data_IF_591970214854
#
_entry.id   IF_591970214854
#
_cell.length_a   1.000
_cell.length_b   1.000
_cell.length_c   1.000
_cell.angle_alpha   90.00
_cell.angle_beta   90.00
_cell.angle_gamma   90.00
#
_symmetry.space_group_name_H-M   'P 1'
#
loop_
_entity.id
_entity.type
_entity.pdbx_description
1 polymer ?
#
# COMPACT_ATOMS: atom_id res chain seq x y z
N UNK A 1 -3.69 -36.60 -6.24
CA UNK A 1 -3.68 -37.81 -4.82
C UNK A 1 -4.71 -37.86 -4.39
N UNK A 2 -5.31 -38.78 -4.03
CA UNK A 2 -6.38 -39.23 -3.30
C UNK A 2 -6.03 -39.33 -1.96
N UNK A 3 -7.57 -38.69 -1.47
CA UNK A 3 -7.55 -38.59 -0.18
C UNK A 3 -8.40 -40.13 0.76
N UNK A 4 -8.07 -39.63 1.86
CA UNK A 4 -8.60 -41.40 2.37
C UNK A 4 -10.48 -40.84 3.07
N UNK A 5 -10.93 -41.77 2.66
CA UNK A 5 -12.89 -41.27 3.30
C UNK A 5 -13.06 -41.19 4.76
N UNK A 6 -12.94 -40.93 5.25
CA UNK A 6 -13.28 -40.94 6.97
C UNK A 6 -14.43 -40.31 6.94
N UNK A 7 -15.01 -40.93 7.84
CA UNK A 7 -16.96 -40.61 7.70
C UNK A 7 -17.35 -39.14 8.49
N UNK A 8 -18.17 -38.70 7.91
CA UNK A 8 -18.93 -37.22 8.87
C UNK A 8 -18.64 -36.81 9.69
N UNK A 9 -17.92 -35.87 9.86
CA UNK A 9 -17.70 -34.34 10.71
C UNK A 9 -18.43 -33.44 10.34
N UNK A 10 -19.11 -32.64 10.96
CA UNK A 10 -19.81 -31.93 10.41
C UNK A 10 -19.08 -30.34 9.66
N UNK A 11 -19.57 -29.89 8.78
CA UNK A 11 -18.46 -29.14 7.91
C UNK A 11 -18.77 -27.45 8.54
N UNK A 12 -19.87 -27.22 9.94
CA UNK A 12 -19.52 -26.66 10.39
C UNK A 12 -18.35 -26.70 11.44
N UNK A 13 -17.91 -27.82 12.02
CA UNK A 13 -16.62 -27.83 13.21
C UNK A 13 -15.25 -28.07 12.08
N UNK A 14 -15.37 -28.20 10.94
CA UNK A 14 -14.13 -28.13 10.14
C UNK A 14 -13.48 -26.66 9.84
N UNK A 15 -14.49 -25.32 9.96
CA UNK A 15 -14.28 -24.17 10.09
C UNK A 15 -13.38 -23.42 11.26
N UNK A 16 -13.77 -23.65 12.38
CA UNK A 16 -13.37 -23.12 13.72
C UNK A 16 -11.56 -23.71 14.11
N UNK A 17 -10.73 -24.43 12.99
CA UNK A 17 -9.34 -25.00 12.83
C UNK A 17 -8.25 -23.42 11.60
N UNK A 18 -8.61 -23.13 11.63
CA UNK A 18 -8.06 -22.23 10.25
C UNK A 18 -7.47 -20.36 10.90
N UNK A 19 -6.06 -20.47 10.47
CA UNK A 19 -5.63 -19.44 11.30
C UNK A 19 -6.56 -18.17 10.50
N UNK A 20 -6.86 -17.29 11.67
CA UNK A 20 -7.18 -15.89 11.57
C UNK A 20 -6.27 -14.77 10.99
N UNK A 21 -6.57 -13.74 10.24
CA UNK A 21 -5.86 -13.15 9.44
C UNK A 21 -5.72 -12.00 10.87
N UNK A 22 -4.49 -11.39 10.99
CA UNK A 22 -3.62 -10.36 11.95
C UNK A 22 -3.46 -9.15 11.65
N UNK A 23 -3.69 -7.73 11.72
CA UNK A 23 -4.80 -7.70 13.28
C UNK A 23 -6.24 -8.29 13.23
N UNK A 24 -6.41 -7.93 14.88
CA UNK A 24 -7.78 -7.83 14.81
C UNK A 24 -8.11 -6.24 14.76
N UNK A 25 -8.97 -5.84 14.26
CA UNK A 25 -9.47 -4.37 14.85
C UNK A 25 -10.92 -4.21 14.70
N UNK A 26 -11.33 -3.54 15.45
CA UNK A 26 -12.95 -3.43 15.98
C UNK A 26 -13.76 -2.25 15.15
N UNK A 27 -13.32 -2.19 14.13
CA UNK A 27 -14.14 -1.04 13.46
C UNK A 27 -15.26 -1.56 13.19
N UNK A 28 -16.17 -0.30 13.24
CA UNK A 28 -18.14 -0.48 13.04
C UNK A 28 -18.46 -1.64 13.61
N UNK A 29 -18.92 -2.03 12.67
CA UNK A 29 -20.00 -3.94 13.16
C UNK A 29 -18.53 -4.98 13.84
N UNK A 30 -17.43 -4.13 13.77
CA UNK A 30 -16.56 -5.46 14.72
C UNK A 30 -16.20 -6.22 13.25
N UNK A 31 -14.40 -6.58 13.07
CA UNK A 31 -13.82 -7.58 12.46
C UNK A 31 -14.39 -8.59 12.27
N UNK A 32 -15.01 -9.16 10.68
CA UNK A 32 -15.85 -10.29 10.45
C UNK A 32 -14.50 -11.49 10.94
N UNK A 33 -14.62 -12.51 11.55
CA UNK A 33 -13.35 -13.67 10.99
C UNK A 33 -13.03 -13.93 9.28
N UNK A 34 -11.94 -13.45 9.48
CA UNK A 34 -11.19 -13.51 8.19
C UNK A 34 -10.15 -14.17 8.07
N UNK A 35 -10.17 -15.67 7.39
CA UNK A 35 -9.46 -16.71 6.87
C UNK A 35 -8.00 -15.99 6.64
N UNK A 36 -7.06 -16.40 7.57
CA UNK A 36 -5.43 -15.78 6.94
C UNK A 36 -5.15 -16.86 5.85
N UNK A 37 -4.32 -16.08 4.56
CA UNK A 37 -3.57 -16.18 3.43
C UNK A 37 -2.66 -17.48 4.12
N UNK A 38 -2.25 -17.60 4.93
CA UNK A 38 -1.28 -18.98 5.28
C UNK A 38 -2.10 -20.18 5.21
N UNK A 39 -3.44 -20.09 5.01
CA UNK A 39 -4.45 -21.18 5.65
C UNK A 39 -4.56 -21.86 4.09
N UNK A 40 -4.17 -20.99 2.51
CA UNK A 40 -4.66 -21.33 1.28
C UNK A 40 -3.54 -21.57 0.92
N UNK A 41 -2.43 -20.43 1.10
CA UNK A 41 -1.29 -20.05 0.00
C UNK A 41 0.12 -21.40 1.03
N UNK A 42 0.03 -21.44 2.46
CA UNK A 42 1.08 -22.68 2.72
C UNK A 42 1.97 -22.62 2.54
N UNK A 43 2.77 -21.33 2.14
CA UNK A 43 4.47 -20.62 1.69
C UNK A 43 4.41 -20.82 -0.03
N UNK A 44 3.81 -21.57 -0.73
CA UNK A 44 3.42 -22.09 -1.57
C UNK A 44 3.22 -21.00 -2.89
N UNK A 45 2.83 -19.79 -2.02
CA UNK A 45 2.12 -18.92 -2.75
C UNK A 45 2.73 -17.19 -3.01
N UNK A 46 4.00 -16.84 -3.51
CA UNK A 46 5.11 -15.78 -3.37
C UNK A 46 5.03 -14.88 -2.02
N UNK A 47 4.68 -12.99 -2.53
CA UNK A 47 4.41 -12.39 -3.99
C UNK A 47 5.75 -12.60 -4.76
N UNK A 48 5.67 -12.02 -5.62
CA UNK A 48 6.68 -11.32 -6.53
C UNK A 48 7.58 -10.44 -6.27
N UNK A 49 6.75 -9.18 -6.05
CA UNK A 49 7.11 -7.98 -5.24
C UNK A 49 6.80 -7.60 -4.14
N UNK A 50 7.59 -7.20 -2.97
CA UNK A 50 6.77 -6.40 -1.96
C UNK A 50 5.58 -6.06 -2.24
N UNK A 51 4.48 -6.08 -1.46
CA UNK A 51 2.95 -5.29 -1.24
C UNK A 51 3.06 -3.87 -1.69
N UNK A 52 2.37 -3.36 -2.44
CA UNK A 52 2.11 -1.67 -2.41
C UNK A 52 0.81 -0.87 -1.79
N UNK A 53 1.11 0.44 -1.73
CA UNK A 53 -0.54 0.49 -1.24
C UNK A 53 -0.89 1.90 -1.44
N UNK A 54 -2.15 1.83 -1.68
CA UNK A 54 -2.61 3.19 -2.43
C UNK A 54 -3.90 3.90 -0.89
N UNK A 55 -4.81 3.98 -1.59
CA UNK A 55 -6.08 4.61 -0.25
C UNK A 55 -7.11 3.91 -0.87
N UNK A 56 -7.67 3.40 0.45
CA UNK A 56 -9.24 2.84 -0.17
C UNK A 56 -10.21 4.26 -0.59
N UNK A 57 -10.63 4.02 -1.22
CA UNK A 57 -12.14 5.35 -1.76
C UNK A 57 -13.04 4.36 -2.48
N UNK A 58 -12.94 3.15 -2.56
CA UNK A 58 -14.38 2.08 -2.55
C UNK A 58 -13.94 0.85 -2.71
N UNK A 59 -15.02 -0.11 -2.93
CA UNK A 59 -14.75 -1.06 -3.02
C UNK A 59 -15.13 -1.58 -4.11
N UNK A 60 -14.61 -2.48 -5.18
CA UNK A 60 -14.87 -3.63 -6.41
C UNK A 60 -15.13 -4.92 -6.01
N UNK A 61 -17.02 -5.21 -6.36
CA UNK A 61 -17.23 -6.96 -6.03
C UNK A 61 -17.30 -7.41 -7.49
N UNK A 62 -16.37 -8.69 -7.23
CA UNK A 62 -16.04 -9.61 -8.20
C UNK A 62 -16.87 -10.75 -8.45
N UNK A 63 -16.93 -11.19 -8.93
CA UNK A 63 -17.12 -12.91 -9.20
C UNK A 63 -15.65 -13.85 -10.12
N UNK A 64 -15.12 -14.99 -9.51
CA UNK A 64 -14.47 -15.74 -10.09
C UNK A 64 -14.51 -16.58 -11.49
N UNK A 65 -15.68 -16.23 -11.93
CA UNK A 65 -16.16 -17.63 -13.24
C UNK A 65 -15.86 -19.01 -13.01
N UNK A 66 -15.36 -19.17 -11.58
CA UNK A 66 -14.90 -20.95 -11.52
C UNK A 66 -16.69 -21.25 -11.27
N UNK A 67 -16.73 -22.61 -11.55
CA UNK A 67 -17.68 -23.51 -11.67
C UNK A 67 -18.29 -23.31 -9.80
N UNK A 68 -19.76 -23.14 -9.63
CA UNK A 68 -20.52 -23.40 -8.61
C UNK A 68 -20.64 -24.71 -8.00
N UNK A 69 -21.17 -25.06 -6.85
CA UNK A 69 -21.25 -25.88 -5.96
C UNK A 69 -20.30 -26.79 -5.64
N UNK A 70 -19.31 -26.11 -5.34
CA UNK A 70 -17.41 -26.78 -4.88
C UNK A 70 -17.83 -27.00 -3.30
N UNK A 71 -17.30 -27.93 -3.11
CA UNK A 71 -17.16 -28.90 -1.10
C UNK A 71 -16.46 -27.20 -0.22
N UNK A 72 -16.56 -27.09 0.76
CA UNK A 72 -16.10 -26.43 1.41
C UNK A 72 -14.57 -26.25 1.45
N UNK A 73 -13.77 -27.61 1.77
CA UNK A 73 -12.65 -28.02 1.54
C UNK A 73 -11.50 -27.70 0.37
N UNK A 74 -12.57 -27.51 -0.99
CA UNK A 74 -11.96 -27.28 -2.25
C UNK A 74 -11.71 -25.84 -2.12
N UNK A 75 -11.98 -24.87 -1.11
CA UNK A 75 -11.69 -23.40 -1.00
C UNK A 75 -10.00 -23.06 -1.20
N UNK A 76 -9.39 -23.68 -0.54
CA UNK A 76 -8.21 -23.30 -0.38
C UNK A 76 -7.37 -23.83 -2.14
N UNK A 77 -7.34 -24.82 -2.43
CA UNK A 77 -6.94 -24.94 -3.80
C UNK A 77 -8.00 -24.10 -5.11
N UNK A 78 -8.90 -23.38 -5.06
CA UNK A 78 -9.60 -22.74 -5.85
C UNK A 78 -8.85 -21.18 -5.56
N UNK A 79 -8.45 -20.72 -4.54
CA UNK A 79 -7.76 -19.66 -4.22
C UNK A 79 -5.99 -19.80 -4.77
N UNK A 80 -5.61 -20.69 -4.25
CA UNK A 80 -4.74 -21.41 -4.88
C UNK A 80 -4.28 -21.63 -6.71
N UNK A 81 -5.65 -22.00 -7.06
CA UNK A 81 -5.47 -22.10 -8.53
C UNK A 81 -5.55 -20.69 -9.88
N UNK A 82 -6.58 -20.32 -8.60
CA UNK A 82 -6.27 -18.33 -9.08
C UNK A 82 -5.26 -17.49 -8.95
N UNK A 83 -4.50 -17.57 -8.22
CA UNK A 83 -3.26 -17.34 -7.66
C UNK A 83 -2.15 -17.46 -8.92
N UNK A 84 -1.99 -18.82 -8.85
CA UNK A 84 -1.13 -19.38 -10.25
C UNK A 84 -1.42 -18.80 -11.33
N UNK A 85 -2.61 -18.57 -11.88
CA UNK A 85 -3.06 -18.27 -13.13
C UNK A 85 -2.80 -16.90 -12.99
N UNK A 86 -3.32 -15.64 -12.11
CA UNK A 86 -2.55 -14.56 -12.26
C UNK A 86 -1.01 -14.30 -11.95
N UNK A 87 -0.79 -14.90 -11.36
CA UNK A 87 0.90 -14.75 -11.19
C UNK A 87 1.73 -15.20 -12.29
N UNK A 88 1.05 -16.43 -12.80
CA UNK A 88 1.68 -17.04 -13.83
C UNK A 88 1.82 -17.15 -14.82
N UNK A 89 0.42 -16.77 -15.25
CA UNK A 89 -0.18 -16.46 -16.73
C UNK A 89 -0.47 -15.07 -16.77
N UNK A 90 -1.40 -14.07 -15.79
CA UNK A 90 -1.30 -12.89 -16.09
C UNK A 90 -0.55 -12.08 -15.54
N UNK A 91 0.95 -12.58 -15.48
CA UNK A 91 2.05 -11.90 -14.88
C UNK A 91 2.12 -10.67 -13.81
N UNK A 92 1.01 -11.02 -12.83
CA UNK A 92 0.56 -9.66 -11.76
C UNK A 92 1.84 -10.30 -10.48
N UNK A 93 1.74 -9.18 -9.59
CA UNK A 93 2.49 -9.72 -8.89
C UNK A 93 2.13 -10.84 -7.33
N UNK A 94 0.70 -10.62 -7.42
CA UNK A 94 0.08 -11.86 -6.55
C UNK A 94 -1.13 -11.83 -7.10
N UNK A 95 -2.46 -12.79 -6.50
CA UNK A 95 -3.93 -12.99 -6.66
C UNK A 95 -4.36 -11.11 -6.77
N UNK A 96 -4.90 -10.97 -7.67
CA UNK A 96 -5.75 -9.59 -8.33
C UNK A 96 -6.47 -9.12 -7.15
N UNK A 97 -7.16 -10.11 -6.68
CA UNK A 97 -8.17 -9.64 -4.90
C UNK A 97 -7.82 -9.36 -3.93
N UNK A 98 -8.02 -8.81 -3.15
CA UNK A 98 -7.67 -8.19 -1.79
C UNK A 98 -8.16 -9.10 -1.08
N UNK A 99 -9.79 -9.35 -1.25
CA UNK A 99 -10.21 -10.87 -0.44
C UNK A 99 -11.17 -11.52 -1.33
N UNK A 100 -11.12 -12.90 -0.69
CA UNK A 100 -12.32 -13.50 -1.30
C UNK A 100 -13.69 -14.14 -0.56
N UNK A 101 -14.56 -14.10 -0.85
CA UNK A 101 -15.82 -15.09 0.03
C UNK A 101 -16.42 -15.53 -0.71
N UNK A 102 -16.35 -17.31 0.07
CA UNK A 102 -16.62 -18.52 -0.34
C UNK A 102 -18.86 -18.40 -0.56
N UNK A 103 -19.06 -19.47 -0.72
CA UNK A 103 -20.88 -19.98 -0.84
C UNK A 103 -21.08 -20.30 0.43
N UNK A 104 -19.99 -20.70 1.41
CA UNK A 104 -20.42 -20.90 3.09
C UNK A 104 -20.33 -19.67 3.74
N UNK A 105 -19.76 -18.57 3.27
CA UNK A 105 -19.99 -17.54 4.43
C UNK A 105 -18.66 -17.23 4.99
N UNK A 106 -17.40 -17.44 4.45
CA UNK A 106 -16.29 -17.32 4.94
C UNK A 106 -15.38 -16.71 4.15
N UNK A 107 -14.63 -15.24 4.50
CA UNK A 107 -13.98 -14.65 4.23
C UNK A 107 -12.67 -15.08 4.38
N UNK A 108 -11.60 -14.88 3.24
CA UNK A 108 -10.36 -15.09 3.15
C UNK A 108 -9.31 -13.77 2.49
N UNK A 109 -8.69 -13.44 3.25
CA UNK A 109 -7.35 -12.91 2.64
C UNK A 109 -7.10 -13.83 1.87
N UNK A 110 -6.98 -12.79 0.21
CA UNK A 110 -6.75 -13.33 -0.64
C UNK A 110 -5.11 -12.47 -0.97
N UNK A 111 -4.85 -11.19 -1.16
CA UNK A 111 -3.47 -10.95 -1.34
C UNK A 111 -2.81 -10.72 -0.09
N UNK A 112 -1.31 -10.78 -0.21
CA UNK A 112 -0.62 -10.37 0.87
C UNK A 112 0.27 -9.24 1.08
N UNK A 113 0.02 -8.58 2.42
CA UNK A 113 0.42 -7.27 2.94
C UNK A 113 -0.57 -6.91 3.59
N UNK A 114 -1.09 -7.33 4.17
CA UNK A 114 -2.15 -6.94 5.57
C UNK A 114 -3.71 -6.98 5.28
N UNK A 115 -4.32 -7.66 5.90
CA UNK A 115 -6.10 -7.18 5.58
C UNK A 115 -6.42 -5.97 6.17
N UNK A 116 -5.52 -5.33 7.47
CA UNK A 116 -6.44 -3.79 7.66
C UNK A 116 -6.06 -2.93 6.18
N UNK A 117 -4.91 -2.91 6.04
CA UNK A 117 -4.07 -2.03 5.16
C UNK A 117 -4.84 -1.96 3.28
N UNK A 118 -4.72 -0.86 2.79
CA UNK A 118 -5.38 -0.18 1.48
C UNK A 118 -4.05 -0.88 0.48
N UNK A 119 -3.49 -2.62 0.81
CA UNK A 119 -2.98 -3.19 -0.54
C UNK A 119 -3.62 -2.74 -1.54
N UNK A 120 -2.40 -2.19 -2.62
CA UNK A 120 -2.84 -2.63 -4.28
C UNK A 120 -3.31 -3.48 -5.23
N UNK A 121 -4.35 -3.57 -5.34
CA UNK A 121 -4.57 -4.37 -6.20
C UNK A 121 -4.40 -4.54 -7.61
N UNK A 122 -5.14 -6.19 -8.19
CA UNK A 122 -5.13 -6.27 -9.87
C UNK A 122 -6.19 -6.59 -9.98
N UNK A 123 -6.95 -5.99 -10.13
CA UNK A 123 -8.54 -6.14 -10.00
C UNK A 123 -9.72 -5.54 -11.09
N UNK A 124 -9.06 -4.21 -11.12
CA UNK A 124 -9.71 -3.39 -11.52
C UNK A 124 -9.10 -2.52 -12.13
N UNK A 125 -8.84 -2.73 -13.29
CA UNK A 125 -7.41 -2.06 -14.13
C UNK A 125 -7.22 -0.06 -13.77
N UNK A 126 -8.02 0.66 -14.28
CA UNK A 126 -7.93 1.78 -13.65
C UNK A 126 -7.69 2.32 -12.55
N UNK A 127 -8.67 1.44 -11.58
CA UNK A 127 -8.94 1.80 -10.05
C UNK A 127 -8.00 1.00 -9.08
N UNK A 128 -7.27 0.46 -8.95
CA UNK A 128 -6.39 -0.28 -7.86
C UNK A 128 -6.32 0.50 -6.97
N UNK A 129 -5.32 1.24 -7.37
CA UNK A 129 -4.50 2.38 -6.48
C UNK A 129 -5.53 2.71 -5.13
N UNK A 130 -7.03 2.89 -5.82
CA UNK A 130 -8.01 3.78 -4.96
C UNK A 130 -9.12 2.96 -4.64
N UNK A 131 -8.89 1.47 -4.63
CA UNK A 131 -10.04 0.87 -4.29
C UNK A 131 -9.57 -0.72 -3.82
N UNK A 132 -10.68 -0.94 -2.74
CA UNK A 132 -9.86 -2.47 -2.53
C UNK A 132 -11.02 -3.56 -3.20
N UNK A 133 -10.46 -5.12 -3.48
CA UNK A 133 -11.18 -6.13 -4.07
C UNK A 133 -11.76 -7.04 -3.82
N UNK A 134 -12.94 -7.49 -3.93
CA UNK A 134 -13.36 -8.85 -3.34
C UNK A 134 -14.42 -9.67 -4.43
N UNK A 135 -13.48 -11.07 -3.95
CA UNK A 135 -14.35 -11.64 -5.30
C UNK A 135 -15.02 -12.97 -4.37
N UNK A 136 -16.60 -12.48 -4.57
CA UNK A 136 -17.26 -13.94 -4.36
C UNK A 136 -17.06 -14.65 -5.09
N UNK A 137 -16.23 -16.14 -4.90
CA UNK A 137 -15.79 -17.72 -5.89
C UNK A 137 -17.50 -18.12 -5.97
N UNK A 138 -17.02 -17.85 -7.70
CA UNK A 138 -18.36 -18.88 -8.46
C UNK A 138 -18.36 -18.08 -9.52
N UNK A 139 -19.70 -18.33 -10.59
CA UNK A 139 -19.74 -17.72 -11.52
C UNK A 139 -21.75 -17.44 -11.19
N UNK A 140 -21.50 -16.08 -11.00
CA UNK A 140 -23.13 -15.56 -10.71
C UNK A 140 -23.83 -14.64 -12.15
N UNK A 141 -23.24 -15.48 -13.32
CA UNK A 141 -24.12 -14.72 -14.45
C UNK A 141 -25.93 -15.23 -14.45
N UNK A 142 -26.44 -15.78 -14.00
CA UNK A 142 -27.85 -16.23 -14.18
C UNK A 142 -28.20 -16.64 -12.69
N UNK A 143 -26.75 -17.27 -11.95
CA UNK A 143 -27.45 -17.54 -10.27
C UNK A 143 -26.95 -16.75 -9.50
N UNK A 144 -27.90 -16.48 -8.58
CA UNK A 144 -27.86 -15.88 -7.16
C UNK A 144 -26.24 -16.43 -6.51
N UNK A 145 -25.52 -15.69 -5.85
CA UNK A 145 -25.05 -16.48 -4.52
C UNK A 145 -25.61 -16.77 -3.74
N UNK A 146 -25.12 -17.71 -2.81
CA UNK A 146 -25.59 -17.90 -1.64
C UNK A 146 -26.09 -16.65 -0.62
N UNK A 147 -27.02 -17.09 -0.11
CA UNK A 147 -27.40 -16.14 1.28
C UNK A 147 -26.15 -16.02 1.99
N UNK A 148 -25.80 -16.71 2.84
CA UNK A 148 -24.17 -17.17 3.48
C UNK A 148 -23.21 -16.20 3.26
N UNK A 149 -22.56 -15.92 1.81
CA UNK A 149 -21.87 -15.49 1.09
C UNK A 149 -22.17 -13.88 0.63
N UNK A 150 -23.12 -13.43 0.50
CA UNK A 150 -23.94 -12.19 0.73
C UNK A 150 -23.81 -11.37 1.98
N UNK A 151 -24.37 -12.52 2.79
CA UNK A 151 -24.29 -11.76 4.59
C UNK A 151 -22.41 -11.54 4.97
N UNK A 152 -21.67 -12.48 4.74
CA UNK A 152 -20.18 -12.06 4.47
C UNK A 152 -19.35 -11.10 4.20
N UNK A 153 -19.60 -10.90 2.94
CA UNK A 153 -19.43 -9.81 1.82
C UNK A 153 -20.00 -8.70 2.26
N UNK A 154 -21.20 -8.43 2.91
CA UNK A 154 -21.66 -7.13 3.74
C UNK A 154 -20.97 -6.87 4.90
N UNK A 155 -20.90 -7.73 5.56
CA UNK A 155 -19.94 -7.44 6.68
C UNK A 155 -18.38 -7.19 6.57
N UNK A 156 -17.68 -7.81 5.69
CA UNK A 156 -16.57 -7.38 5.47
C UNK A 156 -16.56 -6.11 4.44
N UNK A 157 -17.36 -6.02 4.29
CA UNK A 157 -17.74 -3.94 3.55
C UNK A 157 -18.01 -3.06 4.21
N UNK A 158 -19.01 -3.31 5.39
CA UNK A 158 -18.96 -2.61 6.35
C UNK A 158 -17.94 -2.39 6.94
N UNK A 159 -17.13 -3.27 7.48
CA UNK A 159 -15.51 -3.76 8.49
C UNK A 159 -14.49 -2.68 7.47
N UNK A 160 -14.43 -2.89 6.18
CA UNK A 160 -12.92 -2.63 6.01
C UNK A 160 -13.09 -0.85 4.93
N UNK A 161 -14.94 -0.41 4.71
CA UNK A 161 -14.87 0.75 4.40
C UNK A 161 -15.02 1.44 5.61
N UNK A 162 -15.15 1.40 7.24
CA UNK A 162 -15.18 1.84 8.17
C UNK A 162 -13.58 2.20 8.79
N UNK A 163 -12.92 0.83 8.76
CA UNK A 163 -11.33 1.38 8.61
C UNK A 163 -10.92 2.15 8.30
N UNK A 164 -11.39 2.80 7.14
CA UNK A 164 -10.39 3.41 6.10
C UNK A 164 -11.46 4.84 6.24
N UNK A 165 -12.47 4.93 6.76
CA UNK A 165 -13.00 6.10 7.14
C UNK A 165 -14.06 6.39 5.69
N UNK A 166 -14.35 5.23 4.90
CA UNK A 166 -15.19 5.62 3.79
C UNK A 166 -16.73 4.95 4.05
N UNK A 167 -17.88 6.27 3.56
CA UNK A 167 -18.51 5.57 3.85
C UNK A 167 -19.30 4.85 2.96
N UNK A 168 -20.19 3.67 3.15
CA UNK A 168 -21.22 2.63 2.39
C UNK A 168 -21.99 3.18 1.66
N UNK A 169 -22.59 4.30 1.17
CA UNK A 169 -23.47 5.07 0.04
C UNK A 169 -22.24 6.20 -0.24
N UNK A 170 -23.73 6.40 -1.50
CA UNK A 170 -23.26 7.51 -2.66
C UNK A 170 -22.16 7.30 -3.29
N UNK A 171 -21.38 8.35 -3.90
CA UNK A 171 -20.44 8.33 -5.06
C UNK A 171 -19.23 8.60 -4.43
N UNK A 172 -18.14 8.34 -5.33
CA UNK A 172 -16.53 8.92 -5.30
C UNK A 172 -16.15 9.16 -6.47
N UNK A 173 -15.08 10.33 -6.55
CA UNK A 173 -14.58 10.73 -7.94
C UNK A 173 -13.22 9.36 -7.90
N UNK A 174 -12.62 9.03 -8.78
CA UNK A 174 -11.44 8.25 -8.79
C UNK A 174 -10.82 8.74 -10.33
N UNK A 175 -9.73 8.45 -10.38
CA UNK A 175 -8.84 8.83 -11.19
C UNK A 175 -8.15 7.87 -12.19
N UNK A 176 -8.45 7.81 -13.75
CA UNK A 176 -7.90 6.48 -13.89
C UNK A 176 -6.38 6.44 -14.58
N UNK A 177 -5.83 5.62 -14.14
CA UNK A 177 -4.62 5.51 -14.04
C UNK A 177 -4.15 4.95 -15.30
N UNK A 178 -2.87 5.53 -15.65
CA UNK A 178 -2.44 5.45 -17.58
C UNK A 178 -2.01 4.07 -17.88
N UNK A 179 -1.89 3.21 -16.85
CA UNK A 179 -1.40 1.98 -17.34
C UNK A 179 -2.76 1.01 -17.32
N UNK A 180 -3.74 1.50 -16.50
CA UNK A 180 -5.00 0.72 -16.21
C UNK A 180 -6.09 1.27 -17.13
N UNK A 181 -5.59 2.24 -18.11
CA UNK A 181 -7.04 2.92 -19.01
C UNK A 181 -7.35 2.22 -20.08
N UNK A 182 -6.61 1.34 -20.62
CA UNK A 182 -6.57 0.04 -21.99
C UNK A 182 -8.21 -0.64 -21.12
N UNK A 183 -8.24 -0.79 -20.04
CA UNK A 183 -9.11 -1.73 -19.33
C UNK A 183 -10.62 -1.32 -19.38
N UNK A 184 -10.51 0.43 -19.54
CA UNK A 184 -12.09 0.91 -19.41
C UNK A 184 -12.19 1.58 -20.80
N UNK A 185 -13.63 1.97 -20.29
CA UNK A 185 -13.94 3.01 -22.02
C UNK A 185 -13.66 4.46 -21.26
N UNK A 186 -12.28 4.81 -20.29
CA UNK A 186 -12.05 6.48 -20.36
C UNK A 186 -10.69 6.26 -20.34
N UNK A 187 -9.79 7.41 -21.02
CA UNK A 187 -9.03 8.06 -21.13
C UNK A 187 -7.70 8.01 -19.99
N UNK A 188 -7.12 8.14 -20.00
CA UNK A 188 -5.54 8.07 -18.48
C UNK A 188 -6.17 9.05 -17.81
N UNK A 189 -5.88 9.29 -16.56
CA UNK A 189 -6.28 10.74 -16.15
C UNK A 189 -7.64 11.25 -16.28
N UNK A 190 -8.80 10.72 -16.34
CA UNK A 190 -9.84 10.90 -16.67
C UNK A 190 -10.88 10.88 -15.16
N UNK A 191 -11.42 11.60 -14.83
CA UNK A 191 -12.34 11.60 -13.27
C UNK A 191 -13.38 11.18 -13.17
N UNK A 192 -14.04 9.58 -13.05
CA UNK A 192 -14.86 9.16 -13.19
C UNK A 192 -15.61 8.93 -12.19
N UNK A 193 -17.11 8.69 -11.86
CA UNK A 193 -17.70 9.08 -10.65
C UNK A 193 -18.13 7.77 -10.30
N UNK A 194 -18.25 6.62 -9.39
CA UNK A 194 -18.54 5.56 -8.82
C UNK A 194 -19.14 5.76 -7.84
N UNK A 195 -19.87 4.39 -7.60
CA UNK A 195 -20.47 4.44 -6.28
C UNK A 195 -19.59 3.54 -5.55
N UNK A 196 -19.63 3.92 -3.79
CA UNK A 196 -18.92 3.02 -3.06
C UNK A 196 -18.41 1.89 -2.95
N UNK A 197 -19.78 0.92 -3.71
CA UNK A 197 -19.76 -0.49 -3.81
C UNK A 197 -19.83 -0.80 -5.36
N UNK A 198 -19.07 -0.49 -5.91
CA UNK A 198 -19.35 -0.77 -6.90
C UNK A 198 -19.22 -2.59 -7.69
N UNK A 199 -19.59 -2.68 -9.06
CA UNK A 199 -19.55 -3.77 -9.50
C UNK A 199 -18.25 -3.44 -10.81
N UNK A 200 -17.61 -4.44 -10.48
CA UNK A 200 -16.06 -4.37 -11.91
C UNK A 200 -16.86 -3.55 -13.48
N UNK A 201 -17.94 -3.90 -13.41
CA UNK A 201 -18.34 -3.23 -14.72
C UNK A 201 -18.47 -2.46 -14.50
N UNK A 202 -18.38 -1.41 -13.53
CA UNK A 202 -19.02 -0.05 -13.48
C UNK A 202 -17.77 0.47 -13.82
N UNK A 203 -16.69 0.25 -13.89
CA UNK A 203 -15.38 0.78 -13.93
C UNK A 203 -14.57 0.40 -15.13
N UNK A 204 -14.94 -0.75 -15.08
CA UNK A 204 -14.08 -1.46 -16.52
C UNK A 204 -14.41 -2.29 -17.62
N UNK A 205 -14.41 -2.84 -18.58
CA UNK A 205 -14.82 -3.29 -19.61
C UNK A 205 -15.48 -4.75 -19.07
N UNK A 206 -16.33 -5.54 -18.88
CA UNK A 206 -16.03 -6.71 -18.11
C UNK A 206 -17.89 -6.90 -18.00
N UNK A 207 -17.93 -8.52 -18.17
CA UNK A 207 -18.76 -8.79 -17.71
C UNK A 207 -19.14 -8.97 -16.39
N UNK A 208 -18.08 -9.04 -15.23
CA UNK A 208 -17.82 -9.18 -13.69
C UNK A 208 -18.95 -8.26 -13.14
N UNK A 209 -19.16 -8.81 -12.11
CA UNK A 209 -19.90 -9.69 -11.40
C UNK A 209 -20.50 -10.52 -12.07
N UNK A 210 -21.25 -10.34 -13.09
CA UNK A 210 -21.93 -11.24 -13.22
C UNK A 210 -23.50 -10.59 -12.99
N UNK A 211 -24.80 -11.24 -13.62
CA UNK A 211 -25.91 -10.05 -13.90
C UNK A 211 -26.81 -10.27 -12.52
N UNK A 212 -26.65 -11.67 -12.06
CA UNK A 212 -27.28 -11.90 -10.41
C UNK A 212 -26.52 -11.50 -9.42
N UNK A 213 -25.31 -11.27 -9.67
CA UNK A 213 -24.99 -10.60 -8.33
C UNK A 213 -24.49 -9.18 -8.64
N UNK A 214 -24.46 -8.99 -9.39
CA UNK A 214 -24.29 -6.91 -9.83
C UNK A 214 -25.99 -6.25 -9.66
N UNK A 215 -26.99 -7.42 -10.10
CA UNK A 215 -28.50 -6.70 -9.60
C UNK A 215 -28.45 -7.03 -8.23
N UNK A 216 -27.67 -7.53 -7.06
CA UNK A 216 -28.07 -7.15 -5.72
C UNK A 216 -27.10 -6.07 -5.21
N UNK A 217 -26.38 -5.48 -6.03
CA UNK A 217 -25.70 -4.81 -5.36
C UNK A 217 -25.98 -3.17 -4.84
N UNK A 218 -27.43 -2.81 -5.34
CA UNK A 218 -28.22 -1.74 -4.84
C UNK A 218 -28.38 -2.24 -3.20
N UNK A 219 -28.72 -3.24 -2.98
CA UNK A 219 -29.35 -4.19 -1.76
C UNK A 219 -27.97 -4.06 -0.64
N UNK A 220 -26.65 -4.63 -0.80
CA UNK A 220 -25.20 -4.92 -0.38
C UNK A 220 -25.40 -3.75 0.21
N UNK A 221 -25.35 -2.35 -0.94
CA UNK A 221 -25.05 -1.10 -0.49
C UNK A 221 -26.02 -0.72 1.02
N UNK A 222 -27.26 -0.60 1.02
CA UNK A 222 -27.89 -0.35 2.00
C UNK A 222 -27.50 -1.34 3.24
N UNK A 223 -27.67 -2.60 3.18
CA UNK A 223 -27.45 -3.52 4.43
C UNK A 223 -26.27 -3.04 4.99
N UNK A 224 -24.55 -2.85 4.02
CA UNK A 224 -23.18 -2.44 4.63
C UNK A 224 -23.84 -0.90 4.99
N UNK A 225 -24.72 -0.35 4.99
CA UNK A 225 -25.04 1.46 5.47
C UNK A 225 -25.94 1.01 7.07
N UNK A 226 -26.70 -0.22 7.00
CA UNK A 226 -26.83 -0.23 8.36
C UNK A 226 -25.60 -1.01 8.83
N UNK A 227 -24.77 -1.90 8.94
CA UNK A 227 -24.01 -2.12 9.77
C UNK A 227 -22.82 -1.39 9.93
N UNK A 228 -22.44 -0.29 9.01
CA UNK A 228 -21.61 0.57 9.26
C UNK A 228 -21.94 1.44 10.89
N UNK A 229 -20.95 1.39 11.70
CA UNK A 229 -21.03 2.20 12.93
C UNK A 229 -20.62 3.74 12.61
N UNK A 230 -20.15 4.30 13.49
CA UNK A 230 -19.40 5.56 12.71
C UNK A 230 -17.89 5.36 12.32
N UNK A 231 -17.58 5.80 11.53
CA UNK A 231 -16.57 5.61 11.10
C UNK A 231 -15.29 6.89 11.00
N UNK A 232 -14.09 6.47 11.07
CA UNK A 232 -13.01 7.72 11.79
C UNK A 232 -12.18 7.17 10.62
N UNK A 233 -11.46 8.84 10.27
CA UNK A 233 -10.61 8.95 9.39
C UNK A 233 -9.17 9.18 10.64
N UNK A 234 -7.95 7.86 10.41
CA UNK A 234 -7.02 8.35 11.38
C UNK A 234 -5.83 8.96 9.90
N UNK A 235 -5.66 9.95 10.33
CA UNK A 235 -4.52 10.61 9.42
C UNK A 235 -2.88 10.34 10.15
N UNK A 236 -2.02 10.77 9.07
CA UNK A 236 -0.65 10.72 9.54
C UNK A 236 -0.07 11.62 8.23
N UNK A 237 1.06 12.37 8.92
CA UNK A 237 2.24 13.28 7.69
C UNK A 237 3.02 13.12 8.67
N UNK A 238 4.05 12.48 7.86
CA UNK A 238 5.84 12.49 7.44
C UNK A 238 6.33 14.05 6.89
N UNK A 239 7.32 14.48 7.00
CA UNK A 239 7.98 15.82 6.34
C UNK A 239 8.13 15.56 4.76
N UNK A 240 8.16 16.40 4.53
CA UNK A 240 8.43 16.37 3.09
C UNK A 240 9.50 16.53 2.35
N UNK A 241 10.39 17.33 3.27
CA UNK A 241 11.99 17.14 3.19
C UNK A 241 12.43 15.73 4.11
N UNK A 242 13.32 14.97 2.99
CA UNK A 242 14.04 13.96 3.66
C UNK A 242 14.81 14.63 5.24
N UNK A 243 14.87 13.53 5.72
CA UNK A 243 15.54 14.10 6.79
C UNK A 243 17.12 13.69 6.66
N UNK A 244 17.85 13.97 7.96
CA UNK A 244 19.22 13.91 7.88
C UNK A 244 19.20 12.28 8.91
N UNK A 245 20.45 11.49 8.53
CA UNK A 245 20.46 10.32 9.45
C UNK A 245 20.02 10.30 10.80
N UNK A 246 19.53 9.99 11.80
CA UNK A 246 19.45 9.55 13.07
C UNK A 246 19.35 11.11 13.48
N UNK A 247 18.05 12.22 13.06
CA UNK A 247 17.82 13.38 13.50
C UNK A 247 16.73 12.99 13.73
N UNK A 248 15.91 13.51 14.78
CA UNK A 248 14.47 13.57 15.34
C UNK A 248 14.07 14.54 14.56
N UNK A 249 12.74 13.94 14.41
CA UNK A 249 11.83 14.46 13.13
C UNK A 249 10.24 13.97 13.95
N UNK A 250 9.27 15.25 13.73
CA UNK A 250 8.02 15.00 13.70
C UNK A 250 7.30 14.16 12.96
N UNK A 251 6.66 13.10 13.19
CA UNK A 251 5.65 12.47 12.77
C UNK A 251 3.98 12.92 13.06
N UNK A 252 3.06 13.12 12.65
CA UNK A 252 1.85 14.10 13.34
C UNK A 252 0.26 13.34 12.69
N UNK A 253 -0.27 13.25 12.93
CA UNK A 253 -1.92 13.01 12.77
C UNK A 253 -2.90 12.97 13.54
N UNK A 254 -4.17 12.61 12.93
CA UNK A 254 -5.51 13.62 13.89
C UNK A 254 -6.11 12.35 13.66
N UNK A 255 -7.36 11.63 14.48
CA UNK A 255 -8.33 10.75 14.75
C UNK A 255 -9.32 11.54 14.96
N UNK A 256 -10.23 11.36 13.94
CA UNK A 256 -11.76 12.15 14.16
C UNK A 256 -12.91 11.35 13.40
N UNK A 257 -13.94 11.66 13.30
CA UNK A 257 -15.19 11.28 13.09
C UNK A 257 -15.47 11.70 11.54
N UNK A 258 -15.77 10.97 10.31
CA UNK A 258 -16.20 11.03 9.32
C UNK A 258 -16.89 12.20 8.78
N UNK A 259 -17.78 11.78 9.73
CA UNK A 259 -19.25 12.75 9.41
C UNK A 259 -19.62 13.68 10.02
N UNK A 260 -18.88 14.16 11.44
CA UNK A 260 -19.09 15.10 12.31
C UNK A 260 -17.67 15.91 11.75
N UNK A 261 -16.72 15.27 11.67
CA UNK A 261 -15.66 16.16 11.98
C UNK A 261 -14.58 15.88 13.27
N UNK A 262 -15.58 15.31 14.49
CA UNK A 262 -15.54 15.74 16.00
C UNK A 262 -14.20 14.71 16.58
N UNK A 263 -13.30 15.22 17.03
CA UNK A 263 -12.58 14.39 17.54
C UNK A 263 -12.62 13.41 18.74
N UNK A 264 -11.61 12.36 18.06
CA UNK A 264 -11.75 10.98 19.32
C UNK A 264 -10.30 11.26 20.46
N UNK A 265 -10.50 12.19 21.28
CA UNK A 265 -9.46 12.12 22.23
C UNK A 265 -9.36 11.52 23.00
N UNK A 266 -8.08 10.88 23.40
CA UNK A 266 -7.52 9.96 24.90
C UNK A 266 -7.84 8.54 23.72
N UNK A 267 -7.77 8.77 22.57
CA UNK A 267 -7.72 7.55 22.25
C UNK A 267 -6.24 6.94 22.08
N UNK A 268 -5.97 5.60 22.28
CA UNK A 268 -4.01 5.04 22.35
C UNK A 268 -4.19 4.46 20.47
N UNK A 269 -2.84 5.19 20.05
CA UNK A 269 -3.05 4.41 18.82
C UNK A 269 -0.95 4.09 19.11
N UNK A 270 -1.24 2.83 18.19
CA UNK A 270 -0.12 2.11 17.73
C UNK A 270 1.06 3.25 16.36
N UNK A 271 2.00 3.16 16.55
CA UNK A 271 2.85 3.73 15.83
C UNK A 271 3.42 2.39 15.06
N UNK A 272 3.38 2.00 14.17
CA UNK A 272 4.33 0.67 13.42
C UNK A 272 4.97 0.96 12.16
N UNK A 273 6.23 0.13 12.55
CA UNK A 273 7.25 0.56 11.12
C UNK A 273 6.63 -1.11 10.60
N UNK A 274 6.36 -1.00 9.29
CA UNK A 274 6.31 -1.63 7.81
C UNK A 274 7.01 -2.46 7.71
N UNK A 275 7.65 -3.36 7.83
CA UNK A 275 8.71 -4.35 6.95
C UNK A 275 8.27 -5.42 5.74
N UNK A 276 9.03 -5.08 4.79
CA UNK A 276 8.79 -6.83 3.89
C UNK A 276 7.03 -7.30 3.64
N UNK A 277 7.08 -7.94 3.50
CA UNK A 277 4.97 -8.58 3.26
C UNK A 277 4.41 -8.13 4.23
N UNK A 278 4.50 -8.77 5.50
CA UNK A 278 3.30 -9.06 6.37
C UNK A 278 4.29 -8.63 8.10
N UNK A 279 5.28 -8.17 8.19
CA UNK A 279 6.01 -7.88 9.31
C UNK A 279 5.62 -6.45 9.58
N UNK A 280 4.98 -6.31 10.59
CA UNK A 280 4.75 -4.63 11.27
C UNK A 280 5.62 -5.12 12.63
N UNK A 281 6.08 -3.69 12.93
CA UNK A 281 6.41 -3.68 14.38
C UNK A 281 5.98 -2.50 15.39
N UNK A 282 5.22 -2.32 16.14
CA UNK A 282 5.20 -1.74 16.80
C UNK A 282 6.31 -0.76 17.16
N UNK A 283 6.46 0.42 17.09
CA UNK A 283 7.81 1.41 17.55
C UNK A 283 7.32 2.06 18.79
N UNK A 284 6.40 2.64 18.99
CA UNK A 284 5.67 3.34 20.07
C UNK A 284 3.83 3.19 20.48
N UNK A 285 3.44 4.08 21.32
CA UNK A 285 1.59 3.69 21.50
C UNK A 285 1.66 5.73 22.19
N UNK A 286 0.98 5.87 21.12
CA UNK A 286 0.74 7.25 21.65
C UNK A 286 -0.65 7.89 22.00
N UNK A 287 -0.99 8.93 22.40
CA UNK A 287 -2.28 9.25 22.91
C UNK A 287 -2.70 10.43 22.08
N UNK A 288 -4.28 10.40 21.88
CA UNK A 288 -4.67 11.55 20.78
C UNK A 288 -5.09 12.75 22.02
N UNK A 289 -4.88 14.25 21.85
CA UNK A 289 -5.41 14.95 22.31
C UNK A 289 -6.61 15.51 22.43
N UNK A 290 -7.48 16.35 22.90
CA UNK A 290 -8.51 17.21 22.94
C UNK A 290 -8.92 17.26 21.62
N UNK A 291 -8.45 18.03 20.90
CA UNK A 291 -8.31 18.37 19.24
C UNK A 291 -8.22 16.71 18.07
N UNK A 292 -8.25 15.84 19.22
CA UNK A 292 -7.83 14.47 18.36
C UNK A 292 -6.68 14.44 17.36
N UNK A 293 -5.90 15.16 17.95
CA UNK A 293 -4.12 15.70 17.46
C UNK A 293 -3.50 14.35 17.94
N UNK A 294 -2.28 13.92 17.36
CA UNK A 294 -0.73 13.02 17.52
C UNK A 294 -0.05 13.42 17.70
N UNK A 295 1.08 13.10 18.07
CA UNK A 295 2.72 13.35 17.44
C UNK A 295 3.58 12.25 18.21
N UNK A 296 4.12 11.85 17.46
CA UNK A 296 5.71 10.63 17.45
C UNK A 296 7.04 11.63 16.96
N UNK A 297 8.19 11.69 17.91
CA UNK A 297 9.20 11.83 17.53
C UNK A 297 9.87 10.93 17.12
N UNK A 298 10.16 10.43 15.94
CA UNK A 298 11.38 9.53 14.94
C UNK A 298 11.97 10.01 14.70
N UNK A 299 13.07 8.75 14.74
CA UNK A 299 14.44 9.42 14.66
C UNK A 299 14.88 8.21 13.87
N UNK A 300 14.64 8.82 12.56
CA UNK A 300 14.68 7.26 11.05
C UNK A 300 16.92 7.60 10.98
N UNK A 301 17.23 6.08 10.89
CA UNK A 301 18.50 6.26 10.36
C UNK A 301 18.68 6.06 8.67
N UNK A 302 17.06 5.26 8.61
CA UNK A 302 17.05 4.77 6.85
C UNK A 302 15.27 5.27 6.31
N UNK A 303 15.74 5.29 5.13
CA UNK A 303 13.89 5.76 4.75
C UNK A 303 13.31 4.07 5.43
N UNK A 304 12.24 4.78 6.42
CA UNK A 304 10.59 4.40 6.90
C UNK A 304 9.54 4.01 6.58
N UNK A 305 8.83 3.11 6.61
CA UNK A 305 7.59 3.37 6.27
C UNK A 305 6.97 2.72 7.56
N UNK A 306 6.13 3.85 7.59
CA UNK A 306 5.44 3.76 9.22
C UNK A 306 3.62 4.27 8.67
N UNK A 307 3.15 3.63 9.54
CA UNK A 307 1.74 3.61 10.28
C UNK A 307 0.88 4.57 11.50
N UNK A 308 -0.32 4.63 11.44
CA UNK A 308 -0.63 4.74 13.06
C UNK A 308 -2.08 3.60 12.86
N UNK A 309 -1.96 3.06 14.11
CA UNK A 309 -3.15 2.17 14.06
C UNK A 309 -3.50 2.29 15.65
N UNK A 310 -5.03 2.34 15.53
CA UNK A 310 -6.44 2.67 16.82
C UNK A 310 -6.91 1.10 16.33
N UNK A 311 -6.75 0.21 17.64
CA UNK A 311 -7.62 -1.43 17.15
C UNK A 311 -8.83 -0.89 18.16
N UNK A 312 -9.33 -0.55 19.42
CA UNK A 312 -10.58 -0.25 20.12
C UNK A 312 -11.72 0.57 18.35
N UNK A 313 -12.60 -0.41 18.74
CA UNK A 313 -14.17 0.76 18.55
C UNK A 313 -13.81 1.79 18.71
N UNK A 314 -14.14 3.11 17.76
CA UNK A 314 -14.07 2.89 15.96
C UNK A 314 -13.13 2.43 15.77
N UNK A 315 -12.18 1.35 15.31
CA UNK A 315 -11.12 1.16 15.10
C UNK A 315 -10.84 2.14 13.64
N UNK A 316 -9.49 2.29 13.25
CA UNK A 316 -8.83 2.86 11.99
C UNK A 316 -7.55 2.45 11.86
N UNK A 317 -6.91 3.31 10.73
CA UNK A 317 -5.74 2.64 10.13
C UNK A 317 -5.59 4.05 9.78
N UNK A 318 -3.81 4.75 9.73
CA UNK A 318 -4.06 5.72 8.82
C UNK A 318 -3.38 5.01 6.85
N UNK A 319 -2.94 6.06 6.13
CA UNK A 319 -2.52 6.03 5.24
C UNK A 319 -0.65 5.41 5.24
N UNK A 320 -0.23 4.91 4.69
CA UNK A 320 1.08 4.69 4.99
C UNK A 320 1.82 5.65 4.61
N UNK A 321 2.85 6.41 5.41
CA UNK A 321 3.73 7.58 5.20
C UNK A 321 5.45 7.06 4.95
N UNK A 322 6.12 7.23 4.04
CA UNK A 322 7.76 7.12 3.57
C UNK A 322 8.30 8.18 4.55
N UNK A 323 9.24 7.83 5.53
CA UNK A 323 9.72 8.93 6.40
C UNK A 323 11.26 8.58 6.06
N UNK A 324 11.33 9.74 4.71
CA UNK A 324 12.78 9.49 4.16
C UNK A 324 14.06 9.81 4.32
N UNK A 325 15.17 9.28 4.06
CA UNK A 325 16.35 10.00 4.83
C UNK A 325 17.28 10.01 4.10
N UNK A 326 17.90 11.10 3.97
CA UNK A 326 18.76 11.48 2.84
C UNK A 326 20.13 11.78 3.34
N UNK A 327 21.54 10.75 2.83
CA UNK A 327 22.65 11.09 3.13
C UNK A 327 23.28 11.73 3.33
N UNK A 328 24.32 12.84 4.20
CA UNK A 328 24.57 13.60 4.18
C UNK A 328 26.18 14.00 3.46
N UNK A 329 25.97 14.71 2.35
CA UNK A 329 27.33 14.67 1.54
C UNK A 329 28.22 15.68 2.04
N UNK A 330 29.36 15.73 2.22
CA UNK A 330 30.38 16.64 2.47
C UNK A 330 31.66 16.50 1.03
N UNK A 331 31.91 17.83 0.62
CA UNK A 331 32.77 18.08 -0.81
C UNK A 331 33.82 19.29 -0.72
N UNK A 332 34.94 18.64 -0.80
CA UNK A 332 36.01 20.11 -0.94
C UNK A 332 36.78 19.78 -2.58
N UNK A 333 37.18 21.04 -2.88
CA UNK A 333 38.35 21.55 -3.74
C UNK A 333 39.68 21.37 -3.21
N UNK A 334 40.20 20.36 -3.44
CA UNK A 334 41.43 20.03 -2.85
C UNK A 334 42.75 21.01 -3.98
N UNK A 335 42.72 20.91 -5.18
CA UNK A 335 43.10 21.70 -5.82
C UNK A 335 42.22 22.06 -7.28
N UNK A 336 42.69 23.15 -7.43
CA UNK A 336 42.02 23.95 -9.04
C UNK A 336 43.10 23.36 -10.17
N UNK A 337 43.73 23.08 -10.10
CA UNK A 337 45.33 22.61 -11.11
C UNK A 337 46.20 21.41 -10.85
N UNK A 338 45.59 20.10 -11.39
CA UNK A 338 44.73 19.90 -12.06
C UNK A 338 43.48 19.53 -10.81
N UNK A 339 41.99 19.70 -11.12
CA UNK A 339 41.35 19.67 -10.20
C UNK A 339 41.43 18.42 -9.45
N UNK A 340 41.35 18.49 -8.34
CA UNK A 340 40.52 17.51 -7.33
C UNK A 340 40.23 17.59 -6.13
N UNK A 341 39.47 16.19 -5.55
CA UNK A 341 38.32 16.55 -4.91
C UNK A 341 38.30 15.69 -3.96
N UNK A 342 37.97 16.58 -2.44
CA UNK A 342 37.64 15.17 -1.78
C UNK A 342 36.19 15.08 -0.39
N UNK A 343 35.72 14.40 -0.13
CA UNK A 343 34.06 14.59 0.62
C UNK A 343 34.37 13.10 1.61
N UNK A 344 33.49 13.05 1.76
CA UNK A 344 32.46 12.18 2.88
C UNK A 344 30.52 11.77 2.37
N UNK A 345 30.49 11.07 2.54
CA UNK A 345 28.89 10.60 3.13
C UNK A 345 28.73 9.67 3.50
N UNK A 346 27.45 9.92 4.68
CA UNK A 346 26.87 9.43 5.78
C UNK A 346 25.26 9.38 5.93
N UNK A 347 25.06 8.39 6.02
CA UNK A 347 25.72 7.14 6.23
C UNK A 347 26.82 6.72 5.29
N UNK A 348 27.83 5.50 5.36
CA UNK A 348 28.73 4.99 4.35
C UNK A 348 27.65 4.00 3.54
N UNK A 349 28.08 4.88 2.42
CA UNK A 349 27.55 4.30 0.97
C UNK A 349 28.91 3.93 0.06
N UNK A 350 28.91 2.74 -0.15
CA UNK A 350 29.89 2.12 -1.36
C UNK A 350 30.27 3.70 -2.51
N UNK A 351 29.51 4.43 -2.88
CA UNK A 351 29.96 5.20 -4.30
C UNK A 351 28.91 6.33 -4.03
N UNK A 352 29.31 7.11 -4.70
CA UNK A 352 29.04 8.39 -5.34
C UNK A 352 28.99 8.91 -6.53
N UNK A 353 28.37 9.55 -7.14
CA UNK A 353 28.75 10.65 -8.34
C UNK A 353 29.13 11.90 -7.99
N UNK A 354 30.29 12.96 -8.51
CA UNK A 354 30.68 14.01 -8.95
C UNK A 354 30.16 14.40 -9.93
N UNK A 355 29.61 15.22 -9.90
CA UNK A 355 28.80 15.86 -11.42
C UNK A 355 30.00 17.18 -11.19
N UNK A 356 30.28 17.67 -12.57
CA UNK A 356 30.68 18.72 -13.08
C UNK A 356 29.73 19.96 -14.05
N UNK A 357 29.47 20.93 -13.18
CA UNK A 357 28.67 21.56 -14.02
C UNK A 357 29.45 23.10 -14.86
N UNK A 358 29.44 23.09 -15.66
CA UNK A 358 29.81 24.49 -16.38
C UNK A 358 28.88 25.79 -15.61
N UNK A 359 29.01 26.72 -15.96
CA UNK A 359 27.89 28.11 -15.50
C UNK A 359 28.07 29.05 -16.57
N UNK A 360 27.17 29.46 -17.18
CA UNK A 360 26.80 30.04 -18.41
C UNK A 360 26.97 31.86 -17.85
N UNK A 361 27.47 32.62 -18.61
CA UNK A 361 27.49 34.01 -18.57
C UNK A 361 25.89 34.69 -17.77
N UNK A 362 24.68 33.59 -18.21
CA UNK A 362 23.20 33.87 -17.27
C UNK A 362 23.24 33.01 -16.47
N UNK A 363 24.57 32.21 -15.66
CA UNK A 363 24.27 31.84 -14.41
C UNK A 363 23.81 30.32 -14.50
N UNK A 364 23.14 30.05 -15.95
CA UNK A 364 22.51 28.25 -15.94
C UNK A 364 23.74 27.77 -15.68
N UNK A 365 23.61 26.71 -14.92
CA UNK A 365 24.16 25.26 -15.01
C UNK A 365 23.73 24.25 -16.58
N UNK A 366 25.06 24.02 -16.83
CA UNK A 366 24.74 22.97 -17.63
C UNK A 366 26.02 21.72 -17.16
N UNK A 367 25.33 20.54 -17.04
CA UNK A 367 26.56 19.16 -16.93
C UNK A 367 27.60 19.03 -17.90
N UNK A 368 28.35 18.92 -17.78
CA UNK A 368 29.72 18.72 -18.21
C UNK A 368 30.45 16.99 -18.33
N UNK A 369 30.61 16.70 -16.79
CA UNK A 369 30.61 15.13 -16.49
C UNK A 369 29.99 14.74 -15.37
N UNK A 370 29.74 13.35 -15.22
CA UNK A 370 29.57 13.09 -13.88
C UNK A 370 29.58 11.89 -13.69
N UNK A 371 30.96 12.06 -13.14
CA UNK A 371 31.87 10.67 -12.51
C UNK A 371 31.86 10.10 -11.31
N UNK A 372 31.42 8.69 -11.32
CA UNK A 372 31.01 7.92 -10.24
C UNK A 372 32.35 7.81 -9.52
N UNK A 373 32.43 7.38 -8.13
CA UNK A 373 33.61 7.25 -7.65
C UNK A 373 33.16 6.15 -6.07
N UNK A 374 33.92 5.79 -5.58
CA UNK A 374 34.42 4.35 -5.00
C UNK A 374 34.40 5.19 -3.55
N UNK A 375 33.61 4.74 -2.94
CA UNK A 375 33.56 5.66 -1.35
C UNK A 375 33.69 4.55 -0.35
N UNK A 376 35.32 4.85 0.52
CA UNK A 376 35.36 3.86 1.41
C UNK A 376 35.16 3.89 3.00
N UNK A 377 34.72 3.72 3.40
CA UNK A 377 34.48 3.84 5.59
C UNK A 377 33.50 5.00 4.63
N UNK A 378 32.54 5.75 4.01
CA UNK A 378 31.90 6.65 3.99
C UNK A 378 32.68 8.23 3.22
N UNK A 379 34.53 7.89 3.09
CA UNK A 379 35.26 8.69 2.59
C UNK A 379 35.72 8.76 1.14
N UNK A 380 35.68 9.53 0.17
CA UNK A 380 35.98 9.58 -1.18
C UNK A 380 37.01 10.60 -1.24
N UNK A 381 37.53 10.06 -2.93
CA UNK A 381 38.54 11.52 -2.85
C UNK A 381 38.49 11.02 -4.92
N UNK A 382 38.43 11.96 -6.09
CA UNK A 382 38.59 11.78 -6.88
C UNK A 382 39.68 12.86 -7.98
N UNK A 383 40.64 12.67 -8.98
CA UNK A 383 40.54 13.56 -9.82
C UNK A 383 39.78 14.03 -10.58
N UNK A 384 39.62 15.57 -10.79
CA UNK A 384 38.30 15.34 -12.28
C UNK A 384 39.44 15.71 -13.78
N UNK A 385 38.68 15.68 -14.29
CA UNK A 385 39.51 15.65 -15.97
C UNK A 385 39.39 17.43 -15.56
N UNK A 386 40.52 18.04 -16.23
CA UNK A 386 40.80 19.14 -16.20
C UNK A 386 39.50 19.79 -17.18
N UNK A 387 38.54 20.98 -17.19
CA UNK A 387 37.96 21.37 -17.76
C UNK A 387 38.55 22.48 -18.82
N UNK A 388 38.07 22.78 -20.04
CA UNK A 388 38.82 24.10 -20.56
C UNK A 388 37.79 25.44 -19.28
N UNK A 389 38.34 26.68 -19.90
CA UNK A 389 38.52 27.68 -19.33
C UNK A 389 37.39 28.45 -18.92
N UNK A 390 36.81 28.98 -17.64
CA UNK A 390 35.40 29.20 -16.93
C UNK A 390 35.27 28.74 -15.65
N UNK A 391 33.85 29.22 -15.55
CA UNK A 391 33.46 28.95 -13.98
C UNK A 391 32.78 27.71 -14.31
N UNK A 392 33.18 27.23 -13.13
CA UNK A 392 32.35 25.64 -12.70
C UNK A 392 32.07 25.71 -11.48
N UNK A 393 30.95 24.90 -10.52
CA UNK A 393 30.33 23.91 -10.02
C UNK A 393 30.22 22.48 -10.06
N UNK A 394 30.82 21.98 -8.68
CA UNK A 394 31.23 20.72 -8.47
C UNK A 394 30.25 20.29 -7.28
N UNK A 395 29.30 19.21 -7.44
CA UNK A 395 28.44 18.60 -6.29
C UNK A 395 28.96 17.35 -6.43
N UNK A 396 28.46 16.48 -5.09
CA UNK A 396 28.68 14.94 -4.94
C UNK A 396 27.48 14.37 -4.65
N UNK A 397 26.81 13.45 -5.27
CA UNK A 397 25.47 13.11 -5.30
C UNK A 397 25.13 11.84 -4.97
N UNK A 398 24.20 11.03 -4.18
CA UNK A 398 23.94 10.00 -3.94
C UNK A 398 22.52 9.56 -5.10
N UNK A 399 22.65 8.42 -5.71
CA UNK A 399 21.17 8.04 -5.77
C UNK A 399 19.68 7.77 -5.10
N UNK A 400 18.40 7.65 -5.05
CA UNK A 400 17.85 7.24 -4.62
C UNK A 400 17.78 5.75 -4.26
N UNK A 401 17.51 5.18 -3.38
CA UNK A 401 17.55 3.91 -3.08
C UNK A 401 16.40 2.87 -2.16
N UNK A 402 15.95 1.85 -2.03
CA UNK A 402 14.98 1.82 -1.02
C UNK A 402 15.44 2.11 0.53
N UNK A 403 16.79 2.10 0.69
CA UNK A 403 17.55 2.35 1.91
C UNK A 403 17.39 4.05 2.35
N UNK A 404 17.61 4.82 1.36
CA UNK A 404 17.73 6.25 1.25
C UNK A 404 17.44 7.35 0.07
N UNK A 405 16.84 8.09 0.58
CA UNK A 405 16.42 9.13 -0.83
C UNK A 405 17.78 9.54 -0.99
N UNK A 406 17.49 10.61 -2.20
CA UNK A 406 19.15 10.84 -3.50
C UNK A 406 19.38 12.25 -1.97
N UNK A 407 20.74 12.05 -1.84
CA UNK A 407 21.56 13.09 -1.26
C UNK A 407 22.00 13.74 -2.31
N UNK A 408 22.58 15.24 -1.77
CA UNK A 408 23.33 15.83 -2.81
C UNK A 408 24.54 16.62 -1.31
N UNK A 409 25.90 17.10 -1.40
CA UNK A 409 26.45 18.22 -1.32
C UNK A 409 26.07 19.39 -1.15
N UNK A 410 26.65 20.54 -0.37
CA UNK A 410 26.96 21.76 -0.85
C UNK A 410 27.61 21.88 -2.32
N UNK A 411 27.32 22.74 -3.36
CA UNK A 411 27.70 23.09 -4.06
C UNK A 411 29.41 23.89 -4.14
N UNK A 412 30.54 23.51 -4.35
CA UNK A 412 31.59 24.26 -4.73
C UNK A 412 32.16 24.69 -5.79
N UNK A 413 32.27 26.08 -5.58
CA UNK A 413 32.83 26.88 -6.95
C UNK A 413 34.01 26.93 -7.32
N UNK A 414 34.55 27.37 -8.93
CA UNK A 414 35.84 27.03 -8.81
C UNK A 414 36.18 27.69 -9.84
N UNK A 415 37.39 28.17 -10.67
CA UNK A 415 37.26 28.90 -12.36
C UNK A 415 38.76 27.85 -12.90
N UNK A 416 38.73 27.48 -14.31
CA UNK A 416 39.90 27.27 -14.45
C UNK A 416 40.98 28.25 -15.77
#
# INVERSE_FOLDING_TARGET
FVAPSGPGGDAATAASALPLAQPVLDAGPGQPPIIARSAWAHGHAPPRHPPEYGTVKLAFVHHSETPNGYAAGHVPSILYSIFVFHRYVRDYFDIGYNFAVDDFGRIWEARAGGIDQAVLGAQAGGYNAESTGVVVLGSFMSVAPAPAAIAALERLLAWKLSLHGVPALGRVSVVVSTDGAPYTAFAPGSHVSLPRIAGHRDGDQTSCPGDALYAQLPLVRSQVAQLVGTPTRLTIAAPVAPASPATPVSVTGRLAEVASGAPIAGAPLEIQQITGTDTETTLATVTTDSGGNWSYAATPSQNTLLRALHRPAPAAVSDIVVLAVAPVLTLTLDSAAPPTVSGTVTPPLARVTIDLYRISSTGRRQLVSAQRVAATGGSFQARIRRPPSGRYVLVARTAATARYAAGASPAVQFTV
#
